data_IF_196013439856
#
_entry.id   IF_196013439856
#
_cell.length_a   1.000
_cell.length_b   1.000
_cell.length_c   1.000
_cell.angle_alpha   90.00
_cell.angle_beta   90.00
_cell.angle_gamma   90.00
#
_symmetry.space_group_name_H-M   'P 1'
#
loop_
_entity.id
_entity.type
_entity.pdbx_description
1 polymer ?
#
# COMPACT_ATOMS: atom_id res chain seq x y z
N UNK A 1 -0.25 45.91 22.35
CA UNK A 1 0.60 45.58 21.87
C UNK A 1 0.15 44.27 20.98
N UNK A 2 -0.21 45.04 19.52
CA UNK A 2 -0.71 43.73 18.78
C UNK A 2 0.51 43.38 17.32
N UNK A 3 1.45 42.28 17.83
CA UNK A 3 1.59 42.03 16.74
C UNK A 3 1.55 41.22 15.81
N UNK A 4 1.06 42.51 14.34
CA UNK A 4 0.55 41.47 13.24
C UNK A 4 1.10 40.15 12.62
N UNK A 5 1.02 38.64 12.93
CA UNK A 5 0.83 37.74 12.57
C UNK A 5 1.59 37.66 11.04
N UNK A 6 2.56 37.11 10.68
CA UNK A 6 2.75 36.48 9.77
C UNK A 6 1.40 36.11 8.89
N UNK A 7 1.11 36.82 7.56
CA UNK A 7 -0.17 36.36 6.83
C UNK A 7 0.10 34.76 6.24
N UNK A 8 1.17 34.22 6.14
CA UNK A 8 1.51 33.30 5.73
C UNK A 8 1.34 31.74 6.82
N UNK A 9 2.19 32.24 8.30
CA UNK A 9 1.96 31.52 9.49
C UNK A 9 0.09 31.65 9.83
N UNK A 10 -0.48 32.65 9.82
CA UNK A 10 -2.18 32.60 9.73
C UNK A 10 -2.63 31.66 8.55
N UNK A 11 -2.33 31.97 7.72
CA UNK A 11 -3.03 30.82 6.78
C UNK A 11 -2.86 29.49 6.90
N UNK A 12 -1.34 29.01 7.22
CA UNK A 12 -1.06 27.19 8.08
C UNK A 12 -1.79 27.35 8.93
N UNK A 13 -1.89 27.84 9.66
CA UNK A 13 -2.94 27.65 10.42
C UNK A 13 -4.27 27.36 10.55
N UNK A 14 -5.25 28.52 9.66
CA UNK A 14 -6.32 28.07 9.32
C UNK A 14 -6.46 26.63 8.43
N UNK A 15 -5.05 26.51 7.65
CA UNK A 15 -5.28 24.98 6.81
C UNK A 15 -5.54 24.06 8.12
N UNK A 16 -4.67 23.39 8.95
CA UNK A 16 -4.50 22.94 9.99
C UNK A 16 -5.55 23.03 10.58
N UNK A 17 -6.54 23.55 11.50
CA UNK A 17 -7.54 23.42 11.47
C UNK A 17 -8.37 23.06 10.94
N UNK A 18 -8.79 23.65 10.06
CA UNK A 18 -9.77 22.97 8.99
C UNK A 18 -9.59 21.35 8.28
N UNK A 19 -8.38 21.15 8.35
CA UNK A 19 -8.23 19.38 7.99
C UNK A 19 -8.10 18.85 9.37
N UNK A 20 -8.19 19.39 10.34
CA UNK A 20 -8.01 18.84 11.71
C UNK A 20 -10.08 18.25 12.10
N UNK A 21 -10.58 19.54 11.50
CA UNK A 21 -11.87 19.39 11.60
C UNK A 21 -12.24 18.60 10.78
N UNK A 22 -12.31 18.47 9.57
CA UNK A 22 -12.32 17.27 8.73
C UNK A 22 -11.84 15.87 8.74
N UNK A 23 -11.41 15.64 9.29
CA UNK A 23 -10.57 14.53 9.84
C UNK A 23 -11.31 14.10 10.26
N UNK A 24 -11.33 14.69 11.94
CA UNK A 24 -11.89 14.46 13.02
C UNK A 24 -13.90 13.95 12.34
N UNK A 25 -14.10 14.44 11.90
CA UNK A 25 -15.80 14.74 11.47
C UNK A 25 -15.90 13.18 10.44
N UNK A 26 -14.93 12.76 9.86
CA UNK A 26 -15.05 11.88 8.70
C UNK A 26 -14.55 10.33 9.29
N UNK A 27 -13.52 10.24 9.84
CA UNK A 27 -13.39 9.77 11.16
C UNK A 27 -14.49 9.07 11.67
N UNK A 28 -14.93 10.10 12.61
CA UNK A 28 -16.04 9.41 13.61
C UNK A 28 -17.77 9.64 12.44
N UNK A 29 -18.09 9.52 11.30
CA UNK A 29 -18.96 9.01 10.59
C UNK A 29 -18.49 7.70 10.44
N UNK A 30 -17.06 7.22 9.66
CA UNK A 30 -16.71 6.07 9.66
C UNK A 30 -16.95 4.99 10.71
N UNK A 31 -16.27 5.23 11.52
CA UNK A 31 -15.68 4.34 12.38
C UNK A 31 -16.69 4.19 13.83
N UNK A 32 -18.10 3.89 13.18
CA UNK A 32 -19.38 3.29 13.87
C UNK A 32 -18.99 1.74 14.64
N UNK A 33 -20.64 1.27 15.17
CA UNK A 33 -20.61 0.36 16.00
C UNK A 33 -20.46 -0.99 14.93
N UNK A 34 -20.73 -0.82 13.61
CA UNK A 34 -20.91 -1.58 12.82
C UNK A 34 -19.35 -2.05 11.91
N UNK A 35 -19.10 -1.13 11.99
CA UNK A 35 -17.02 -1.14 11.54
C UNK A 35 -16.27 -1.92 12.91
N UNK A 36 -16.67 -1.43 14.19
CA UNK A 36 -15.76 -1.98 15.32
C UNK A 36 -16.21 -3.67 15.29
N UNK A 37 -17.24 -4.14 15.20
CA UNK A 37 -18.17 -5.36 15.27
C UNK A 37 -17.60 -6.00 13.94
N UNK A 38 -17.13 -5.54 13.04
CA UNK A 38 -16.38 -5.90 11.78
C UNK A 38 -15.07 -6.64 12.07
N UNK A 39 -14.50 -5.39 12.97
CA UNK A 39 -12.70 -5.47 13.14
C UNK A 39 -12.71 -6.71 13.79
N UNK A 40 -14.02 -6.50 14.72
CA UNK A 40 -13.94 -7.74 15.90
C UNK A 40 -14.12 -9.22 15.53
N UNK A 41 -14.85 -9.40 14.11
CA UNK A 41 -15.29 -10.51 13.88
C UNK A 41 -14.24 -10.55 12.77
N UNK A 42 -13.14 -10.08 12.02
CA UNK A 42 -11.66 -10.21 11.52
C UNK A 42 -10.83 -10.81 12.37
N UNK A 43 -10.11 -10.29 13.32
CA UNK A 43 -9.00 -10.14 14.35
C UNK A 43 -8.75 -11.60 14.42
N UNK A 44 -9.77 -12.77 14.84
CA UNK A 44 -9.51 -14.06 15.05
C UNK A 44 -9.52 -14.52 13.77
N UNK A 45 -9.63 -14.02 12.35
CA UNK A 45 -9.57 -14.77 11.35
C UNK A 45 -8.36 -15.22 10.92
N UNK A 46 -7.86 -16.32 10.56
CA UNK A 46 -6.20 -17.01 10.12
C UNK A 46 -6.65 -17.35 8.32
N UNK A 47 -5.72 -17.71 7.56
CA UNK A 47 -5.81 -17.66 6.29
C UNK A 47 -6.38 -19.36 6.07
N UNK A 48 -6.47 -20.45 6.74
CA UNK A 48 -7.45 -21.37 7.08
C UNK A 48 -8.71 -21.15 7.10
N UNK A 49 -9.45 -20.20 7.81
CA UNK A 49 -10.81 -19.65 7.73
C UNK A 49 -11.34 -19.22 6.26
N UNK A 50 -10.31 -18.54 4.92
CA UNK A 50 -10.72 -18.60 3.96
C UNK A 50 -10.82 -19.32 3.05
N UNK A 51 -12.29 -19.75 2.53
CA UNK A 51 -12.48 -20.82 1.95
C UNK A 51 -13.20 -20.41 0.28
N UNK A 52 -13.40 -18.95 0.11
CA UNK A 52 -13.85 -18.72 -1.14
C UNK A 52 -13.33 -16.94 -0.70
N UNK A 53 -13.53 -16.17 -2.09
CA UNK A 53 -12.94 -15.36 -2.56
C UNK A 53 -13.58 -13.84 -1.89
N UNK A 54 -14.47 -14.10 -0.61
CA UNK A 54 -15.33 -12.91 -0.08
C UNK A 54 -14.30 -12.10 0.54
N UNK A 55 -14.36 -10.65 0.35
CA UNK A 55 -13.10 -9.48 0.70
C UNK A 55 -13.73 -9.61 2.37
N UNK A 56 -14.93 -10.13 2.80
CA UNK A 56 -14.93 -9.41 4.45
C UNK A 56 -14.31 -9.43 5.56
N UNK A 57 -13.30 -10.58 4.91
CA UNK A 57 -11.98 -10.92 5.98
C UNK A 57 -11.05 -10.39 5.90
N UNK A 58 -10.69 -9.21 4.47
CA UNK A 58 -9.62 -8.91 4.42
C UNK A 58 -9.01 -7.76 5.22
N UNK A 59 -7.91 -7.54 5.09
CA UNK A 59 -7.51 -5.98 5.55
C UNK A 59 -7.16 -4.87 4.81
N UNK A 60 -8.32 -4.15 4.52
CA UNK A 60 -8.12 -3.49 3.13
C UNK A 60 -7.50 -2.35 3.39
N UNK A 61 -7.41 -1.53 2.21
CA UNK A 61 -6.68 -0.20 2.05
C UNK A 61 -7.46 0.66 2.74
N UNK A 62 -9.17 0.82 3.24
CA UNK A 62 -9.93 1.28 4.25
C UNK A 62 -9.08 1.14 5.43
N UNK A 63 -9.00 -0.11 5.88
CA UNK A 63 -8.10 0.09 7.29
C UNK A 63 -7.44 0.62 7.56
N UNK A 64 -6.17 0.47 6.31
CA UNK A 64 -4.43 0.75 6.70
C UNK A 64 -4.79 2.31 6.48
N UNK A 65 -6.02 3.07 5.95
CA UNK A 65 -6.48 4.90 5.57
C UNK A 65 -6.60 5.31 7.48
N UNK A 66 -7.86 4.61 7.52
CA UNK A 66 -7.94 4.76 9.14
C UNK A 66 -7.19 4.89 9.94
N UNK A 67 -6.14 3.94 10.05
CA UNK A 67 -4.80 3.95 11.04
C UNK A 67 -3.93 5.76 10.82
N UNK A 68 -4.12 5.97 9.23
CA UNK A 68 -3.18 6.46 8.97
C UNK A 68 -3.53 8.31 9.48
N UNK A 69 -4.83 8.05 9.40
CA UNK A 69 -5.40 9.73 9.34
C UNK A 69 -5.95 9.94 10.91
N UNK A 70 -6.00 8.59 11.79
CA UNK A 70 -5.73 8.65 13.17
C UNK A 70 -4.74 8.80 13.93
N UNK A 71 -3.62 8.65 12.99
CA UNK A 71 -2.12 8.80 13.41
C UNK A 71 -1.78 10.02 13.48
N UNK A 72 -2.20 10.83 12.54
CA UNK A 72 -1.95 12.37 12.12
C UNK A 72 -2.43 13.11 13.17
N UNK A 73 -4.00 13.09 13.41
CA UNK A 73 -5.03 13.35 13.96
C UNK A 73 -4.20 13.49 15.87
N UNK A 74 -3.68 11.94 15.95
CA UNK A 74 -3.04 12.47 17.11
C UNK A 74 -2.08 13.44 16.93
N UNK A 75 -1.38 13.69 16.18
CA UNK A 75 -0.07 14.43 16.12
C UNK A 75 -0.40 16.02 16.21
N UNK A 76 -1.59 15.95 15.22
CA UNK A 76 -2.17 17.70 15.10
C UNK A 76 -2.84 18.13 16.66
N UNK A 77 -3.44 16.96 17.30
CA UNK A 77 -3.91 17.00 18.97
C UNK A 77 -2.70 17.21 19.63
N UNK A 78 -1.82 16.83 19.28
CA UNK A 78 -0.51 16.70 20.79
C UNK A 78 0.24 18.18 20.73
N UNK A 79 -0.29 18.91 19.23
CA UNK A 79 1.00 20.13 18.74
C UNK A 79 -0.03 21.11 18.93
N UNK A 80 -1.51 20.85 20.08
CA UNK A 80 -1.86 22.20 20.06
C UNK A 80 -3.15 22.53 18.79
N UNK A 81 -3.03 22.13 18.05
CA UNK A 81 -4.24 22.42 17.21
C UNK A 81 -5.55 22.02 17.63
N UNK A 82 -6.28 22.52 16.88
CA UNK A 82 -7.81 22.17 17.75
C UNK A 82 -9.11 22.08 16.15
N UNK A 83 -10.07 21.70 16.17
CA UNK A 83 -10.66 21.42 15.17
C UNK A 83 -11.30 22.98 15.16
N UNK A 84 -11.65 23.57 13.92
CA UNK A 84 -11.82 25.09 13.16
C UNK A 84 -13.49 25.34 13.58
N UNK A 85 -14.65 24.23 13.88
CA UNK A 85 -15.54 24.11 14.01
C UNK A 85 -16.45 23.60 15.52
N UNK A 86 -17.41 23.71 15.37
CA UNK A 86 -18.02 22.93 16.77
C UNK A 86 -18.40 21.01 17.10
N UNK A 87 -18.69 21.49 15.34
CA UNK A 87 -19.18 19.79 14.64
C UNK A 87 -17.72 18.90 15.16
N UNK A 88 -16.45 19.53 15.13
CA UNK A 88 -15.48 18.93 14.48
C UNK A 88 -14.89 18.30 16.06
N UNK A 89 -15.08 19.65 16.86
CA UNK A 89 -14.93 19.32 18.59
C UNK A 89 -16.06 18.26 18.68
N UNK A 90 -16.95 18.27 18.58
CA UNK A 90 -17.84 17.04 19.26
C UNK A 90 -17.64 15.36 18.36
N UNK A 91 -16.99 15.83 17.16
CA UNK A 91 -16.49 14.62 16.76
C UNK A 91 -15.76 13.74 17.34
N UNK A 92 -14.22 14.85 17.32
CA UNK A 92 -13.20 14.09 18.15
C UNK A 92 -13.29 14.23 19.72
N UNK A 93 -14.19 14.32 20.22
CA UNK A 93 -14.61 14.04 21.35
C UNK A 93 -15.20 12.70 21.34
N UNK A 94 -16.14 12.76 20.41
CA UNK A 94 -16.90 11.17 20.69
C UNK A 94 -15.44 10.46 19.60
N UNK A 95 -14.67 10.45 19.37
CA UNK A 95 -13.84 9.50 18.51
C UNK A 95 -13.05 9.29 20.02
N UNK A 96 -12.45 10.00 20.85
CA UNK A 96 -11.96 9.56 21.94
C UNK A 96 -12.47 8.85 23.16
N UNK A 97 -14.21 8.77 23.06
CA UNK A 97 -14.77 7.47 23.72
C UNK A 97 -15.13 6.58 22.93
N UNK A 98 -14.31 5.81 21.85
CA UNK A 98 -14.50 5.23 20.87
C UNK A 98 -13.19 4.29 21.02
N UNK A 99 -11.88 4.63 21.53
CA UNK A 99 -10.83 3.75 22.31
C UNK A 99 -10.22 2.72 21.70
N UNK A 100 -11.06 1.90 22.50
CA UNK A 100 -10.94 0.69 22.92
C UNK A 100 -11.40 -0.14 21.21
N UNK A 101 -12.37 0.55 20.69
CA UNK A 101 -12.54 0.37 19.39
C UNK A 101 -11.28 0.64 18.24
N UNK A 102 -10.94 1.76 18.64
CA UNK A 102 -9.82 2.65 17.81
C UNK A 102 -8.65 1.47 18.06
N UNK A 103 -8.27 0.79 18.96
CA UNK A 103 -7.14 -0.09 19.43
C UNK A 103 -7.07 -1.08 18.67
N UNK A 104 -8.05 -1.91 18.66
CA UNK A 104 -8.64 -2.96 17.93
C UNK A 104 -8.30 -2.76 16.26
N UNK A 105 -8.38 -1.95 15.16
CA UNK A 105 -8.32 -1.15 14.24
C UNK A 105 -6.35 -1.93 13.95
N UNK A 106 -5.85 -1.59 14.95
CA UNK A 106 -4.49 -1.73 15.79
C UNK A 106 -4.19 -3.26 15.48
N UNK A 107 -4.78 -3.45 16.26
CA UNK A 107 -4.44 -5.05 17.01
C UNK A 107 -4.60 -5.81 15.18
N UNK A 108 -6.06 -5.47 14.77
CA UNK A 108 -5.95 -6.18 13.16
C UNK A 108 -5.02 -5.88 12.25
N UNK A 109 -4.01 -4.72 12.14
CA UNK A 109 -3.02 -4.54 11.33
C UNK A 109 -2.01 -5.25 11.81
N UNK A 110 -1.66 -5.44 12.76
CA UNK A 110 -0.40 -6.60 13.34
C UNK A 110 -1.03 -7.96 13.11
N UNK A 111 -1.96 -8.25 13.72
CA UNK A 111 -2.42 -9.70 13.13
C UNK A 111 -2.43 -9.91 11.69
N UNK A 112 -2.28 -9.01 11.14
CA UNK A 112 -2.15 -8.88 9.47
C UNK A 112 -0.94 -8.84 8.82
N UNK A 113 0.08 -8.47 9.68
CA UNK A 113 1.68 -8.30 9.44
C UNK A 113 2.20 -9.68 9.90
N UNK A 114 3.17 -10.16 8.87
CA UNK A 114 3.35 -11.58 9.15
C UNK A 114 5.08 -11.11 8.89
N UNK A 115 5.42 -11.35 10.29
CA UNK A 115 6.91 -11.15 10.26
C UNK A 115 7.42 -12.58 9.83
N UNK A 116 8.82 -12.73 9.05
CA UNK A 116 9.49 -13.86 8.80
C UNK A 116 11.47 -13.99 9.16
N UNK A 117 11.92 -14.43 9.81
CA UNK A 117 13.11 -14.44 9.54
C UNK A 117 13.91 -14.77 8.25
N UNK A 118 14.97 -13.47 8.06
CA UNK A 118 15.73 -13.37 6.92
C UNK A 118 17.10 -13.00 6.95
N UNK A 119 17.94 -13.25 6.00
CA UNK A 119 19.15 -12.85 6.13
C UNK A 119 19.55 -11.43 6.86
N UNK A 120 18.99 -10.53 6.08
CA UNK A 120 19.26 -9.28 6.34
C UNK A 120 18.26 -8.54 7.54
N UNK A 121 17.26 -9.59 8.13
CA UNK A 121 16.86 -9.58 9.44
C UNK A 121 15.52 -10.03 9.26
N UNK A 122 14.00 -9.22 9.71
CA UNK A 122 12.74 -9.76 9.36
C UNK A 122 12.38 -9.27 8.16
N UNK A 123 11.69 -9.77 7.37
CA UNK A 123 11.10 -9.75 6.30
C UNK A 123 9.39 -9.29 6.74
N UNK A 124 8.80 -8.14 5.86
CA UNK A 124 7.33 -8.20 6.51
C UNK A 124 6.44 -8.54 4.96
N UNK A 125 4.95 -9.24 5.58
CA UNK A 125 3.79 -9.39 4.35
C UNK A 125 2.85 -8.93 5.42
N UNK A 126 1.83 -8.58 4.24
CA UNK A 126 0.72 -7.60 5.13
C UNK A 126 -0.21 -8.96 4.11
N UNK A 127 -1.65 -8.96 5.15
CA UNK A 127 -2.79 -10.09 4.59
C UNK A 127 -1.97 -11.13 3.63
N UNK A 128 -0.99 -11.70 4.16
CA UNK A 128 -0.51 -12.97 3.46
C UNK A 128 -1.63 -14.13 3.37
N UNK A 129 -1.88 -14.64 2.22
CA UNK A 129 -2.75 -15.80 1.68
C UNK A 129 -3.90 -15.69 1.94
N UNK A 130 -4.84 -14.30 2.52
CA UNK A 130 -6.04 -14.16 2.67
C UNK A 130 -6.66 -13.66 1.43
N UNK A 131 -5.85 -13.51 0.63
CA UNK A 131 -6.21 -12.92 -1.39
C UNK A 131 -6.13 -14.18 -2.18
N UNK A 132 -5.61 -14.96 -1.42
CA UNK A 132 -5.65 -16.36 -2.43
C UNK A 132 -6.79 -16.48 -3.29
N UNK A 133 -8.07 -16.94 -3.04
CA UNK A 133 -9.34 -17.04 -3.73
C UNK A 133 -9.81 -15.38 -3.83
N UNK A 134 -9.21 -14.50 -3.73
CA UNK A 134 -9.40 -13.38 -4.90
C UNK A 134 -9.86 -13.35 -6.36
N UNK A 135 -10.98 -12.75 -6.74
CA UNK A 135 -10.61 -12.75 -8.54
C UNK A 135 -9.71 -12.51 -9.14
N UNK A 136 -9.08 -11.20 -8.67
CA UNK A 136 -8.21 -11.21 -9.08
C UNK A 136 -6.60 -11.79 -9.17
N UNK A 137 -6.55 -12.05 -7.89
CA UNK A 137 -4.89 -13.09 -7.69
C UNK A 137 -5.40 -14.26 -8.22
N UNK A 138 -6.50 -14.51 -8.89
CA UNK A 138 -6.94 -16.54 -9.58
C UNK A 138 -5.78 -16.68 -10.39
N UNK A 139 -4.75 -15.86 -10.76
CA UNK A 139 -3.75 -16.69 -11.82
C UNK A 139 -2.78 -16.09 -10.89
N UNK A 140 -2.59 -16.06 -9.95
CA UNK A 140 -1.49 -15.28 -9.17
C UNK A 140 0.17 -16.33 -8.86
N UNK A 141 -0.14 -17.84 -8.92
CA UNK A 141 1.13 -18.91 -9.35
C UNK A 141 0.84 -19.40 -10.47
N UNK A 142 0.14 -18.92 -11.92
CA UNK A 142 0.54 -19.22 -13.04
C UNK A 142 1.91 -18.76 -13.85
N UNK A 143 2.69 -19.64 -14.37
CA UNK A 143 3.90 -18.94 -14.91
C UNK A 143 3.81 -19.41 -16.01
N UNK A 144 2.64 -19.65 -16.83
CA UNK A 144 2.65 -20.45 -18.28
C UNK A 144 2.72 -19.14 -19.62
N UNK A 145 3.44 -19.13 -20.76
CA UNK A 145 3.96 -18.13 -21.64
C UNK A 145 2.45 -17.80 -22.51
N UNK A 146 1.44 -18.70 -22.11
CA UNK A 146 0.36 -18.63 -22.94
C UNK A 146 -0.67 -17.42 -22.28
N UNK A 147 -0.99 -16.40 -22.11
CA UNK A 147 -2.13 -15.56 -21.74
C UNK A 147 -3.36 -16.16 -21.51
N UNK A 148 -3.78 -15.93 -20.29
CA UNK A 148 -5.26 -16.83 -20.02
C UNK A 148 -6.69 -16.43 -20.42
N UNK A 149 -6.32 -14.96 -21.22
CA UNK A 149 -7.31 -14.44 -22.04
C UNK A 149 -7.04 -13.92 -22.90
N UNK A 150 -7.87 -13.81 -24.27
CA UNK A 150 -7.13 -12.46 -25.26
C UNK A 150 -8.81 -12.01 -26.03
N UNK A 151 -8.48 -11.04 -26.50
CA UNK A 151 -9.89 -10.23 -27.37
C UNK A 151 -9.70 -10.66 -28.55
N UNK A 152 -10.45 -10.29 -29.38
CA UNK A 152 -11.42 -11.11 -31.03
C UNK A 152 -12.36 -10.38 -31.52
N UNK A 153 -12.91 -9.39 -32.26
CA UNK A 153 -13.55 -8.89 -32.66
C UNK A 153 -14.77 -9.75 -33.13
N UNK A 154 -16.04 -9.83 -32.86
CA UNK A 154 -17.36 -10.89 -33.43
C UNK A 154 -17.34 -9.54 -34.74
N UNK A 155 -18.49 -10.58 -35.50
CA UNK A 155 -18.90 -10.46 -36.56
C UNK A 155 -19.85 -9.07 -36.38
N UNK A 156 -20.00 -8.47 -35.16
CA UNK A 156 -20.97 -7.02 -35.04
C UNK A 156 -19.55 -5.77 -34.74
N UNK A 157 -18.55 -5.65 -35.04
CA UNK A 157 -17.54 -5.28 -34.63
C UNK A 157 -17.07 -5.11 -32.77
N UNK A 158 -18.08 -6.09 -31.94
CA UNK A 158 -17.96 -5.90 -30.31
C UNK A 158 -16.53 -7.09 -30.04
N UNK A 159 -15.60 -6.52 -29.58
CA UNK A 159 -14.55 -7.20 -28.86
C UNK A 159 -15.54 -8.57 -27.43
N UNK A 160 -15.41 -9.46 -27.90
CA UNK A 160 -15.27 -10.58 -26.94
C UNK A 160 -14.26 -11.67 -26.66
N UNK A 161 -14.35 -11.43 -24.87
CA UNK A 161 -13.35 -11.94 -24.86
C UNK A 161 -13.12 -13.59 -25.12
N UNK A 162 -11.79 -13.66 -25.18
CA UNK A 162 -11.40 -15.77 -25.47
C UNK A 162 -10.82 -16.05 -24.17
N UNK A 163 -11.22 -16.83 -23.48
CA UNK A 163 -10.83 -18.01 -22.77
C UNK A 163 -9.75 -18.61 -23.19
N UNK A 164 -8.21 -18.63 -23.16
CA UNK A 164 -7.15 -19.42 -23.37
C UNK A 164 -6.68 -20.73 -22.50
N UNK A 165 -6.61 -20.32 -21.27
CA UNK A 165 -6.34 -21.02 -19.98
C UNK A 165 -7.43 -20.96 -19.23
N UNK A 166 -8.26 -22.10 -19.12
CA UNK A 166 -9.43 -21.86 -18.01
C UNK A 166 -8.79 -22.04 -16.39
N UNK A 167 -9.32 -21.27 -15.73
CA UNK A 167 -9.01 -20.90 -14.08
C UNK A 167 -8.98 -22.29 -13.68
N UNK A 168 -7.69 -22.34 -12.59
CA UNK A 168 -7.73 -23.76 -11.86
C UNK A 168 -7.17 -23.50 -10.83
N UNK A 169 -7.00 -24.12 -9.37
CA UNK A 169 -6.85 -24.08 -7.97
C UNK A 169 -5.18 -24.28 -8.16
N UNK A 170 -4.57 -24.69 -8.88
CA UNK A 170 -3.29 -25.22 -9.40
C UNK A 170 -2.30 -23.33 -9.40
N UNK A 171 -3.25 -22.61 -9.90
CA UNK A 171 -2.58 -21.00 -9.76
C UNK A 171 -3.04 -20.38 -8.82
N UNK A 172 -3.23 -20.62 -7.89
CA UNK A 172 -3.43 -19.98 -6.90
C UNK A 172 -2.27 -20.43 -5.95
N UNK A 173 -1.68 -18.58 -5.80
CA UNK A 173 -0.33 -18.63 -4.86
C UNK A 173 -1.04 -18.68 -3.43
N UNK A 174 -0.41 -19.32 -2.76
CA UNK A 174 -0.78 -19.99 -1.77
C UNK A 174 -0.58 -18.67 -0.32
N UNK A 175 -0.01 -17.44 -0.36
CA UNK A 175 0.76 -16.29 0.08
C UNK A 175 0.03 -15.43 -0.34
N UNK A 176 -0.49 -15.43 -1.77
CA UNK A 176 -1.25 -14.21 -2.05
C UNK A 176 -2.12 -13.00 -1.43
N UNK A 177 -1.13 -12.19 -0.60
CA UNK A 177 -1.66 -10.95 -0.07
C UNK A 177 -1.79 -9.59 -1.13
N UNK A 178 -1.64 -8.64 -0.16
CA UNK A 178 -1.82 -7.68 -2.02
C UNK A 178 -0.59 -7.44 -2.54
N UNK A 179 -0.86 -6.95 -4.05
CA UNK A 179 -0.26 -6.48 -4.58
C UNK A 179 0.82 -5.26 -4.98
N UNK A 180 1.81 -4.93 -5.34
CA UNK A 180 3.37 -4.27 -4.98
C UNK A 180 2.19 -2.63 -5.63
N UNK A 181 1.18 -2.63 -6.45
CA UNK A 181 0.72 -1.25 -6.82
C UNK A 181 -0.20 -1.10 -5.58
N UNK A 182 -1.17 -2.22 -5.10
CA UNK A 182 -1.87 -1.70 -3.38
C UNK A 182 -0.67 -1.21 -2.36
N UNK A 183 0.10 -2.06 -2.11
CA UNK A 183 1.08 -1.86 -1.18
C UNK A 183 1.70 -0.96 -0.86
N UNK A 184 1.91 0.02 -2.06
CA UNK A 184 1.92 1.47 -1.76
C UNK A 184 1.68 2.62 -0.96
N UNK A 185 0.81 2.20 -0.73
CA UNK A 185 0.03 2.36 0.61
C UNK A 185 0.72 2.72 1.75
N UNK A 186 1.42 1.47 2.34
CA UNK A 186 2.43 1.21 3.53
C UNK A 186 3.49 2.01 3.87
N UNK A 187 3.89 2.93 2.32
CA UNK A 187 5.17 3.82 2.59
C UNK A 187 4.59 5.16 3.14
N UNK A 188 3.64 5.66 2.96
CA UNK A 188 3.04 7.00 3.74
C UNK A 188 2.42 6.25 4.98
N UNK A 189 1.76 5.46 5.27
CA UNK A 189 1.04 5.06 6.44
C UNK A 189 2.22 4.30 7.86
N UNK A 190 3.42 3.93 7.47
CA UNK A 190 4.37 3.38 8.25
C UNK A 190 5.22 4.41 8.56
N UNK A 191 5.53 5.39 7.78
CA UNK A 191 5.83 7.02 8.11
C UNK A 191 5.52 7.76 8.78
N UNK A 192 3.65 7.98 8.48
CA UNK A 192 2.96 8.51 9.48
C UNK A 192 3.12 7.61 11.36
N UNK A 193 3.17 6.22 11.39
CA UNK A 193 2.92 5.62 12.39
C UNK A 193 4.14 5.91 13.03
N UNK A 194 5.50 5.98 12.19
CA UNK A 194 7.04 6.20 13.05
C UNK A 194 6.88 7.52 13.66
N UNK A 195 6.62 8.50 12.61
CA UNK A 195 6.40 10.19 13.36
C UNK A 195 5.80 10.41 14.77
N UNK A 196 4.44 9.75 14.70
CA UNK A 196 3.61 9.65 15.44
C UNK A 196 3.69 8.53 16.29
N UNK A 197 4.00 7.93 16.82
CA UNK A 197 4.18 6.65 17.57
C UNK A 197 3.79 7.06 19.29
N UNK A 198 4.43 8.03 19.73
CA UNK A 198 4.44 8.59 20.69
C UNK A 198 2.82 9.30 20.93
N UNK A 199 2.25 9.97 20.01
CA UNK A 199 1.36 10.62 19.85
C UNK A 199 -0.19 9.61 19.86
N UNK A 200 -0.28 8.97 19.54
CA UNK A 200 -0.75 7.21 19.11
C UNK A 200 -0.86 6.71 20.58
N UNK A 201 0.29 6.51 21.11
CA UNK A 201 -0.15 6.51 22.41
C UNK A 201 -0.18 7.18 23.38
N UNK A 202 -0.34 8.52 23.42
CA UNK A 202 -0.74 9.69 24.13
C UNK A 202 -2.42 9.93 23.71
N UNK A 203 -2.87 9.81 22.53
CA UNK A 203 -4.28 9.84 22.46
C UNK A 203 -5.42 9.00 22.19
N UNK A 204 -4.74 7.66 21.73
CA UNK A 204 -5.55 6.66 21.53
C UNK A 204 -5.53 5.57 22.48
N UNK A 205 -4.53 5.65 23.42
CA UNK A 205 -3.95 5.10 24.54
C UNK A 205 -3.16 3.68 23.81
N UNK A 206 -2.72 3.25 22.64
CA UNK A 206 -2.52 2.13 22.12
C UNK A 206 -1.27 1.99 22.36
N UNK A 207 -0.64 0.89 22.93
CA UNK A 207 0.68 0.81 23.70
C UNK A 207 1.28 -0.21 23.21
N UNK A 208 0.28 -0.86 22.45
CA UNK A 208 1.03 -2.59 22.16
C UNK A 208 2.56 -2.81 21.57
N UNK A 209 3.48 -3.63 22.41
CA UNK A 209 4.98 -3.05 22.19
C UNK A 209 5.39 -4.10 20.96
N UNK A 210 4.45 -4.93 20.47
CA UNK A 210 4.56 -5.25 18.94
C UNK A 210 4.36 -4.16 17.86
N UNK A 211 3.74 -3.25 18.00
CA UNK A 211 3.65 -2.38 17.01
C UNK A 211 4.77 -1.32 17.21
N UNK A 212 5.71 -1.72 16.14
CA UNK A 212 7.00 -1.10 15.94
C UNK A 212 6.94 -0.64 14.81
N UNK A 213 6.47 0.18 14.28
CA UNK A 213 7.03 0.99 12.92
C UNK A 213 7.88 1.03 12.28
N UNK A 214 8.94 1.00 12.94
CA UNK A 214 10.16 1.08 12.39
C UNK A 214 10.52 -0.04 12.14
N UNK A 215 10.76 -0.61 13.25
CA UNK A 215 11.16 -2.32 12.74
C UNK A 215 10.33 -2.68 11.94
N UNK A 216 8.88 -2.71 11.83
CA UNK A 216 8.22 -2.64 10.55
C UNK A 216 8.32 -2.46 9.36
N UNK A 217 8.81 -1.28 9.27
CA UNK A 217 9.66 -0.19 7.84
C UNK A 217 10.57 -0.66 7.50
N UNK A 218 11.17 -1.15 8.34
CA UNK A 218 13.16 -2.00 7.86
C UNK A 218 12.38 -3.24 7.58
N UNK A 219 11.54 -4.13 8.07
CA UNK A 219 11.10 -5.44 7.45
C UNK A 219 10.19 -5.77 6.51
N UNK A 220 9.54 -4.83 6.00
CA UNK A 220 8.82 -4.47 4.31
C UNK A 220 9.79 -3.87 3.96
N UNK A 221 10.92 -3.06 3.97
CA UNK A 221 12.09 -3.02 2.84
C UNK A 221 13.02 -4.40 2.54
N UNK A 222 13.09 -4.79 3.73
CA UNK A 222 14.14 -6.37 3.48
C UNK A 222 13.12 -7.20 2.33
N UNK A 223 11.35 -7.27 3.01
CA UNK A 223 10.80 -8.30 1.87
C UNK A 223 11.31 -7.84 0.13
N UNK A 224 10.99 -6.39 0.06
CA UNK A 224 10.97 -5.62 -1.44
C UNK A 224 12.78 -6.02 -1.57
N UNK A 225 13.93 -5.94 -0.95
CA UNK A 225 14.75 -6.47 -1.22
C UNK A 225 15.29 -7.69 -1.95
N UNK A 226 14.89 -8.76 -0.84
CA UNK A 226 15.00 -10.15 -0.86
C UNK A 226 14.10 -11.37 -1.47
N UNK A 227 13.29 -10.85 -1.73
CA UNK A 227 11.80 -11.87 -2.40
C UNK A 227 11.38 -10.68 -3.49
N UNK A 228 11.07 -10.05 -3.59
CA UNK A 228 10.15 -9.04 -4.58
C UNK A 228 10.85 -8.44 -6.12
N UNK A 229 12.55 -8.12 -5.57
CA UNK A 229 13.45 -7.71 -6.84
C UNK A 229 13.71 -9.13 -7.07
N UNK A 230 14.07 -9.13 -8.60
CA UNK A 230 13.89 -9.99 -9.45
C UNK A 230 16.59 -10.19 -9.47
N UNK A 231 16.48 -9.70 -8.33
CA UNK A 231 18.65 -9.47 -7.86
C UNK A 231 18.92 -8.65 -9.02
N UNK A 232 18.38 -8.54 -10.43
CA UNK A 232 19.15 -7.69 -11.27
C UNK A 232 19.18 -6.13 -11.33
N UNK A 233 20.53 -5.69 -11.05
CA UNK A 233 20.73 -4.54 -11.44
C UNK A 233 20.94 -3.48 -12.44
N UNK A 234 21.36 -4.34 -13.75
CA UNK A 234 21.39 -4.23 -15.00
C UNK A 234 20.08 -3.93 -15.49
N UNK A 235 18.62 -4.62 -15.21
CA UNK A 235 17.40 -4.83 -15.36
C UNK A 235 16.49 -4.91 -14.27
N UNK A 236 16.25 -4.21 -13.37
CA UNK A 236 15.83 -4.46 -12.02
C UNK A 236 14.10 -4.56 -12.65
N UNK A 237 13.22 -5.69 -12.06
CA UNK A 237 11.97 -5.90 -12.26
C UNK A 237 11.40 -6.46 -10.76
N UNK A 238 10.21 -6.50 -10.45
CA UNK A 238 9.57 -6.93 -9.04
C UNK A 238 8.35 -7.75 -9.09
N UNK A 239 8.23 -8.70 -8.67
CA UNK A 239 6.87 -9.48 -8.72
C UNK A 239 5.47 -8.35 -8.22
N UNK A 240 4.93 -9.43 -9.38
CA UNK A 240 3.63 -8.43 -9.46
C UNK A 240 2.83 -9.07 -7.68
N UNK A 241 2.68 -9.18 -6.92
CA UNK A 241 2.51 -9.90 -5.44
C UNK A 241 3.77 -9.34 -4.42
N UNK A 242 3.16 -8.97 -2.93
CA UNK A 242 4.04 -8.70 -2.13
C UNK A 242 4.50 -9.90 -1.60
N UNK A 243 4.12 -10.85 -1.61
CA UNK A 243 4.88 -12.52 -1.23
C UNK A 243 5.71 -12.69 -2.02
N UNK A 244 5.80 -11.83 -3.33
CA UNK A 244 7.36 -13.01 -3.91
C UNK A 244 6.55 -13.55 -4.79
N UNK A 245 5.20 -14.00 -5.17
CA UNK A 245 4.56 -14.66 -5.97
C UNK A 245 4.32 -13.37 -7.33
N UNK A 246 4.67 -14.32 -8.90
CA UNK A 246 5.27 -13.02 -9.79
C UNK A 246 3.95 -14.23 -11.10
N UNK A 247 2.87 -14.40 -11.02
CA UNK A 247 2.08 -15.07 -11.76
C UNK A 247 1.21 -13.83 -12.52
N UNK A 248 0.20 -13.65 -13.64
CA UNK A 248 -0.38 -12.68 -13.89
C UNK A 248 -1.37 -12.32 -12.71
N UNK A 249 -1.74 -10.64 -12.54
CA UNK A 249 -2.27 -10.26 -11.83
C UNK A 249 -4.06 -9.50 -12.98
N UNK A 250 -5.44 -9.66 -12.37
CA UNK A 250 -5.89 -8.68 -12.60
C UNK A 250 -6.50 -9.10 -13.95
N UNK A 251 -6.78 -10.87 -14.49
CA UNK A 251 -6.56 -11.20 -15.67
C UNK A 251 -8.18 -11.53 -15.82
N UNK A 252 -8.96 -10.56 -17.06
CA UNK A 252 -9.96 -10.42 -17.18
C UNK A 252 -11.14 -9.30 -16.59
N UNK A 253 -10.01 -8.43 -15.60
CA UNK A 253 -10.71 -7.72 -14.82
C UNK A 253 -11.84 -6.43 -15.51
N UNK A 254 -11.08 -6.68 -17.29
CA UNK A 254 -12.14 -5.91 -18.10
C UNK A 254 -13.81 -6.25 -18.25
N UNK A 255 -13.53 -7.45 -17.73
CA UNK A 255 -15.28 -8.11 -18.00
C UNK A 255 -16.23 -6.78 -16.85
N UNK A 256 -15.52 -6.58 -15.92
CA UNK A 256 -16.01 -5.48 -14.86
C UNK A 256 -16.66 -4.18 -15.22
N UNK A 257 -15.48 -3.62 -16.32
CA UNK A 257 -15.05 -2.25 -16.49
C UNK A 257 -15.21 -1.88 -17.80
N UNK A 258 -15.70 -2.77 -18.90
CA UNK A 258 -15.66 -2.39 -20.31
C UNK A 258 -14.45 -2.48 -20.91
N UNK A 259 -13.21 -2.46 -20.71
CA UNK A 259 -12.07 -2.67 -21.07
C UNK A 259 -11.62 -3.65 -21.83
N UNK A 260 -10.57 -3.59 -22.67
CA UNK A 260 -10.05 -5.14 -23.27
C UNK A 260 -8.83 -5.05 -22.63
N UNK A 261 -8.55 -5.68 -21.22
CA UNK A 261 -7.45 -5.82 -20.70
C UNK A 261 -6.86 -7.21 -20.50
N UNK A 262 -6.08 -8.08 -20.79
CA UNK A 262 -5.29 -9.10 -20.43
C UNK A 262 -5.01 -9.58 -18.91
N UNK A 263 -4.44 -8.97 -18.02
CA UNK A 263 -3.99 -8.71 -17.05
C UNK A 263 -2.87 -8.00 -16.84
N UNK A 264 -2.04 -7.92 -15.53
CA UNK A 264 -0.68 -7.55 -15.63
C UNK A 264 0.15 -8.83 -15.58
N UNK A 265 1.08 -8.98 -17.07
CA UNK A 265 1.91 -10.24 -16.80
C UNK A 265 2.77 -10.19 -15.61
N UNK A 266 3.29 -11.01 -15.21
CA UNK A 266 4.63 -11.14 -14.36
C UNK A 266 5.95 -9.90 -15.09
N UNK A 267 5.93 -9.10 -13.72
CA UNK A 267 6.62 -8.28 -14.03
C UNK A 267 5.80 -7.16 -14.12
N UNK A 268 4.83 -6.85 -14.46
CA UNK A 268 4.22 -6.07 -15.01
C UNK A 268 3.42 -4.71 -14.16
N UNK A 269 3.29 -5.10 -12.83
CA UNK A 269 3.56 -3.85 -12.18
C UNK A 269 4.64 -3.55 -11.41
N UNK A 270 5.93 -3.34 -11.89
CA UNK A 270 7.10 -2.87 -11.60
C UNK A 270 7.14 -2.05 -11.73
N UNK A 271 6.98 -0.74 -12.42
CA UNK A 271 6.10 0.84 -12.31
C UNK A 271 6.02 1.75 -10.78
N UNK A 272 5.21 0.65 -10.36
CA UNK A 272 4.75 0.63 -8.83
C UNK A 272 5.61 1.24 -8.26
N UNK A 273 6.75 0.68 -7.66
CA UNK A 273 7.80 0.55 -7.22
C UNK A 273 8.25 1.81 -7.52
N UNK A 274 9.13 2.60 -8.13
CA UNK A 274 9.34 3.47 -8.39
C UNK A 274 8.44 5.02 -8.48
N UNK A 275 7.38 4.58 -8.47
CA UNK A 275 6.37 5.61 -8.62
C UNK A 275 5.55 5.41 -6.87
N UNK A 276 5.63 4.54 -6.07
CA UNK A 276 4.76 4.29 -4.94
C UNK A 276 5.39 4.58 -3.99
N UNK A 277 6.58 5.49 -4.24
CA UNK A 277 6.94 6.24 -3.08
C UNK A 277 8.13 4.81 -2.21
N UNK A 278 8.36 4.00 -2.47
CA UNK A 278 9.28 3.05 -2.09
C UNK A 278 10.41 3.48 -2.18
N UNK A 279 11.12 4.12 -2.99
CA UNK A 279 12.43 5.02 -2.72
C UNK A 279 12.97 5.24 -1.64
N UNK A 280 11.85 6.36 -0.88
CA UNK A 280 12.35 6.34 0.49
C UNK A 280 12.79 5.53 1.58
N UNK A 281 12.66 3.94 1.00
CA UNK A 281 12.85 2.89 1.95
C UNK A 281 14.01 2.54 1.87
N UNK A 282 15.31 3.81 0.96
CA UNK A 282 16.99 3.48 1.10
C UNK A 282 17.20 3.88 2.20
N UNK A 283 16.49 4.31 2.73
CA UNK A 283 17.07 4.76 4.10
C UNK A 283 17.43 3.59 4.96
N UNK A 284 16.91 2.50 4.77
CA UNK A 284 16.68 1.53 5.71
C UNK A 284 17.62 0.04 4.70
N UNK A 285 17.77 0.44 3.75
CA UNK A 285 18.39 -0.92 2.95
C UNK A 285 18.74 -0.19 1.77
N UNK A 286 20.25 0.30 1.67
CA UNK A 286 21.48 0.51 0.90
C UNK A 286 21.08 0.07 -0.32
N UNK A 287 21.04 -1.41 -0.56
CA UNK A 287 20.45 -2.29 -2.05
C UNK A 287 19.58 -1.32 -2.73
N UNK A 288 18.23 -0.67 -1.98
CA UNK A 288 16.89 0.03 -2.77
C UNK A 288 18.04 0.96 -3.24
N UNK A 289 18.19 1.93 -2.64
CA UNK A 289 19.57 3.13 -3.32
C UNK A 289 19.34 2.77 -4.32
N UNK A 290 20.30 1.90 -4.45
CA UNK A 290 21.39 1.38 -5.77
C UNK A 290 20.39 0.84 -6.66
N UNK A 291 19.47 -0.13 -6.63
CA UNK A 291 18.21 -0.24 -7.23
C UNK A 291 17.51 0.74 -8.27
N UNK A 292 16.96 2.03 -7.09
CA UNK A 292 16.60 2.91 -7.78
C UNK A 292 17.37 4.42 -8.52
N UNK A 293 18.65 4.43 -8.62
CA UNK A 293 19.25 5.06 -8.86
C UNK A 293 19.79 4.15 -10.60
N UNK A 294 19.45 3.18 -10.94
CA UNK A 294 20.06 2.23 -11.59
C UNK A 294 18.44 2.52 -12.62
N UNK A 295 17.90 2.18 -11.80
CA UNK A 295 16.38 2.35 -12.50
C UNK A 295 16.28 3.97 -13.12
N UNK A 296 16.31 4.65 -12.44
CA UNK A 296 16.45 6.31 -12.93
C UNK A 296 17.28 6.43 -14.45
N UNK A 297 18.67 5.87 -14.31
CA UNK A 297 19.92 5.58 -14.99
C UNK A 297 19.06 5.03 -16.41
N UNK A 298 18.76 4.14 -16.51
CA UNK A 298 17.74 3.17 -17.16
C UNK A 298 16.67 4.50 -18.05
N UNK A 299 16.45 5.24 -17.45
CA UNK A 299 15.32 6.10 -18.00
C UNK A 299 15.76 6.86 -18.51
N UNK A 300 17.15 7.22 -18.50
CA UNK A 300 17.78 8.48 -18.88
C UNK A 300 18.80 8.31 -20.37
N UNK A 301 18.93 7.26 -20.67
CA UNK A 301 19.83 6.75 -21.71
C UNK A 301 19.25 6.44 -23.19
N UNK A 302 19.91 6.53 -23.86
CA UNK A 302 19.37 6.41 -25.26
C UNK A 302 19.49 4.80 -26.41
N UNK A 303 19.98 4.03 -25.27
CA UNK A 303 20.91 2.69 -25.85
C UNK A 303 18.82 1.77 -25.73
N UNK A 304 19.00 1.46 -27.00
CA UNK A 304 18.10 0.87 -27.58
C UNK A 304 17.37 -0.63 -26.50
N UNK A 305 18.16 -1.29 -25.92
CA UNK A 305 17.95 -2.35 -25.26
C UNK A 305 16.95 -1.90 -24.12
N UNK A 306 17.78 -0.61 -23.12
CA UNK A 306 17.14 0.00 -21.61
C UNK A 306 16.35 0.97 -22.48
N UNK A 307 16.03 1.14 -23.61
CA UNK A 307 14.70 2.00 -24.26
C UNK A 307 13.59 1.21 -24.08
N UNK A 308 13.58 -0.01 -24.77
CA UNK A 308 12.67 -1.31 -25.04
C UNK A 308 12.07 -1.87 -23.35
N UNK A 309 13.01 -2.23 -22.50
CA UNK A 309 13.35 -2.55 -21.51
C UNK A 309 12.18 -1.78 -20.68
N UNK A 310 12.58 -0.25 -20.23
CA UNK A 310 11.43 0.80 -19.94
C UNK A 310 10.27 1.06 -20.47
N UNK A 311 10.02 0.54 -21.52
CA UNK A 311 9.02 0.68 -22.50
C UNK A 311 8.12 -0.01 -22.01
N UNK A 312 8.36 -1.51 -21.69
CA UNK A 312 8.00 -2.80 -21.39
C UNK A 312 7.57 -2.40 -19.94
N UNK A 313 8.05 -2.36 -18.95
CA UNK A 313 7.80 -2.37 -18.01
C UNK A 313 7.45 -1.59 -17.09
N UNK A 314 7.98 -0.21 -17.62
CA UNK A 314 8.24 1.27 -16.51
C UNK A 314 6.86 1.62 -17.51
N UNK A 315 6.15 1.56 -18.58
CA UNK A 315 5.22 1.74 -19.77
C UNK A 315 4.62 3.73 -19.43
N UNK A 316 4.31 3.98 -17.70
CA UNK A 316 3.65 5.01 -17.78
C UNK A 316 4.77 6.10 -17.35
N UNK A 317 5.91 6.18 -17.73
CA UNK A 317 7.41 7.17 -17.30
C UNK A 317 7.64 7.33 -18.88
N UNK A 318 7.23 7.90 -19.66
CA UNK A 318 7.64 8.80 -20.62
C UNK A 318 8.73 9.95 -19.97
N UNK A 319 9.68 9.58 -19.56
CA UNK A 319 10.90 9.92 -18.56
C UNK A 319 9.93 9.86 -16.97
N UNK A 320 10.51 9.19 -15.94
CA UNK A 320 10.15 9.47 -14.63
C UNK A 320 9.93 11.01 -13.91
N UNK A 321 8.92 11.57 -14.18
CA UNK A 321 9.20 12.77 -13.96
C UNK A 321 8.70 13.28 -12.58
N UNK A 322 8.11 12.40 -11.93
CA UNK A 322 8.28 12.40 -10.32
C UNK A 322 9.47 12.13 -9.49
N UNK A 323 10.22 13.76 -9.20
CA UNK A 323 11.22 14.31 -8.92
C UNK A 323 11.19 14.10 -7.39
N UNK A 324 9.97 13.13 -6.47
CA UNK A 324 10.08 13.01 -5.28
C UNK A 324 10.85 12.04 -4.84
N UNK A 325 11.53 11.47 -5.72
CA UNK A 325 12.70 10.20 -5.66
C UNK A 325 14.10 11.22 -5.26
N UNK A 326 13.83 12.10 -5.60
CA UNK A 326 15.12 13.06 -6.01
C UNK A 326 15.95 13.64 -4.33
N UNK A 327 14.91 13.91 -3.67
CA UNK A 327 15.32 14.33 -2.62
C UNK A 327 16.42 13.71 -1.09
N UNK A 328 15.67 12.31 -1.85
CA UNK A 328 16.66 11.30 -0.84
C UNK A 328 17.69 10.43 -1.39
N UNK A 329 18.22 11.14 -2.63
CA UNK A 329 19.12 10.58 -3.37
C UNK A 329 20.33 11.86 -3.57
N UNK A 330 20.23 13.00 -3.07
CA UNK A 330 20.78 13.91 -3.02
C UNK A 330 21.04 13.68 -1.13
N UNK A 331 22.51 13.39 -0.67
CA UNK A 331 22.74 13.33 0.94
C UNK A 331 22.14 14.64 1.59
N UNK A 332 21.11 14.17 2.09
CA UNK A 332 20.50 15.31 3.27
C UNK A 332 22.14 15.75 4.23
N UNK A 333 22.24 17.14 3.81
CA UNK A 333 23.66 17.66 4.58
C UNK A 333 23.73 17.19 6.07
#
# INVERSE_FOLDING_TARGET
ENCTGDPAKRAGNEFLFHTFNTMAVQMNRWLTSSYFASVERRLPITTTDIKDGNSRYYFSDQDLWFLTILSDLSALHRSGIRPAKADGKKAFDELRQKTAGIQKIFDLFLARAFLSPSPGGMRADLDRGFWKFHFDTRYAGYTGDQSPVSWKENRENKAEMITSVPWDNRYLAADAGWDISHARRLVPALETFTRNRKHIRAVWGYDNPAFDPEALRQAFANQLVEKIWNGDLKYPLFSNFWSGDNGLYRVAYANQTGRQFVGYPPYGLSISIPSGGYPVWGAFHPTLRTIFNNIYQLSQTDDAEATSFVSKYYTSAKRIQSLSFLSDLVALP
#
